data_IF_035994336788
#
_entry.id   IF_035994336788
#
_cell.length_a   1.000
_cell.length_b   1.000
_cell.length_c   1.000
_cell.angle_alpha   90.00
_cell.angle_beta   90.00
_cell.angle_gamma   90.00
#
_symmetry.space_group_name_H-M   'P 1'
#
loop_
_entity.id
_entity.type
_entity.pdbx_description
1 polymer ?
#
# COMPACT_ATOMS: atom_id res chain seq x y z
N UNK A 1 -8.81 -11.61 14.00
CA UNK A 1 -9.89 -10.47 13.37
C UNK A 1 -9.49 -10.05 11.63
N UNK A 2 -7.97 -9.86 11.60
CA UNK A 2 -7.48 -9.74 10.26
C UNK A 2 -6.18 -10.08 9.73
N UNK A 3 -5.86 -10.54 8.57
CA UNK A 3 -4.66 -10.94 8.02
C UNK A 3 -3.75 -10.14 7.74
N UNK A 4 -3.11 -9.62 8.64
CA UNK A 4 -2.33 -8.46 8.92
C UNK A 4 -1.37 -8.10 9.88
N UNK A 5 0.05 -7.36 9.23
CA UNK A 5 0.94 -7.37 10.99
C UNK A 5 0.13 -6.14 11.57
N UNK A 6 0.31 -6.38 12.94
CA UNK A 6 0.12 -5.68 14.37
C UNK A 6 1.22 -4.46 14.45
N UNK A 7 0.89 -3.79 14.72
CA UNK A 7 1.63 -2.83 15.02
C UNK A 7 1.78 -2.44 16.70
N UNK A 8 3.48 -2.48 17.81
CA UNK A 8 3.27 -2.28 18.74
C UNK A 8 3.34 -1.18 19.15
N UNK A 9 2.69 -0.90 20.16
CA UNK A 9 2.62 0.38 20.69
C UNK A 9 3.52 0.68 22.00
N UNK A 10 3.73 2.11 22.50
CA UNK A 10 4.65 2.05 23.87
C UNK A 10 3.25 1.52 24.99
N UNK A 11 2.28 1.67 25.20
CA UNK A 11 1.78 0.73 26.30
C UNK A 11 1.61 -0.99 26.35
N UNK A 12 2.53 -1.25 25.29
CA UNK A 12 3.09 -3.09 25.22
C UNK A 12 1.58 -3.12 24.68
N UNK A 13 0.95 -2.91 23.88
CA UNK A 13 0.00 -3.68 23.45
C UNK A 13 0.17 -3.71 21.41
N UNK A 14 -0.34 -4.99 21.30
CA UNK A 14 -0.05 -5.03 19.51
C UNK A 14 -1.57 -4.13 19.19
N UNK A 15 -1.61 -3.59 18.10
CA UNK A 15 -2.89 -2.89 17.48
C UNK A 15 -3.05 -3.33 16.07
N UNK A 16 -4.15 -3.44 15.40
CA UNK A 16 -4.62 -3.99 13.88
C UNK A 16 -4.83 -2.68 13.33
N UNK A 17 -4.49 -2.35 12.52
CA UNK A 17 -4.86 -0.35 11.98
C UNK A 17 -6.22 -0.72 11.30
N UNK A 18 -6.24 -1.84 10.78
CA UNK A 18 -7.62 -2.04 10.20
C UNK A 18 -9.05 -1.60 10.81
N UNK A 19 -8.73 -2.59 12.08
CA UNK A 19 -9.89 -2.90 12.56
C UNK A 19 -9.92 -2.49 13.95
N UNK A 20 -9.28 -1.77 14.42
CA UNK A 20 -8.79 -1.47 15.71
C UNK A 20 -8.79 -2.55 17.12
N UNK A 21 -8.69 -3.53 16.67
CA UNK A 21 -8.13 -4.88 17.60
C UNK A 21 -7.11 -4.66 18.43
N UNK A 22 -6.75 -4.65 19.05
CA UNK A 22 -5.57 -4.66 20.13
C UNK A 22 -5.39 -6.08 21.40
N UNK A 23 -4.59 -6.48 21.59
CA UNK A 23 -4.17 -7.66 22.71
C UNK A 23 -2.57 -7.00 23.10
N UNK A 24 -2.43 -7.49 24.56
CA UNK A 24 -0.96 -7.12 24.77
C UNK A 24 0.25 -8.17 24.06
N UNK A 25 1.26 -7.53 24.06
CA UNK A 25 2.22 -8.43 23.66
C UNK A 25 2.48 -9.90 23.81
N UNK A 26 2.07 -10.59 23.16
CA UNK A 26 2.22 -12.13 23.75
C UNK A 26 3.79 -12.25 24.15
N UNK A 27 4.33 -12.60 25.41
CA UNK A 27 5.64 -13.90 25.69
C UNK A 27 5.64 -14.60 24.52
N UNK A 28 5.34 -15.54 24.16
CA UNK A 28 5.75 -16.63 23.21
C UNK A 28 4.50 -16.42 21.44
N UNK A 29 5.14 -17.19 20.80
CA UNK A 29 4.60 -16.76 19.55
C UNK A 29 3.42 -17.95 19.75
N UNK A 30 2.58 -17.52 19.43
CA UNK A 30 0.91 -18.09 19.81
C UNK A 30 1.38 -19.34 18.41
N UNK A 31 1.95 -19.17 17.21
CA UNK A 31 2.19 -20.36 16.00
C UNK A 31 3.24 -20.81 16.40
N UNK A 32 4.59 -21.13 16.75
CA UNK A 32 5.36 -21.42 17.03
C UNK A 32 6.47 -21.63 18.28
N UNK A 33 5.73 -21.07 19.41
CA UNK A 33 6.09 -20.91 20.51
C UNK A 33 7.51 -20.25 20.89
N UNK A 34 8.27 -19.67 19.83
CA UNK A 34 9.10 -18.99 20.10
C UNK A 34 9.29 -17.87 21.18
N UNK A 35 10.11 -17.86 22.15
CA UNK A 35 10.14 -16.22 22.86
C UNK A 35 10.95 -15.38 21.85
N UNK A 36 11.46 -15.42 20.44
CA UNK A 36 11.80 -14.34 19.76
C UNK A 36 10.73 -13.86 19.48
N UNK A 37 10.15 -12.96 19.68
CA UNK A 37 9.19 -12.32 18.71
C UNK A 37 9.54 -10.41 19.09
N UNK A 38 10.15 -10.09 17.98
CA UNK A 38 10.47 -9.21 17.61
C UNK A 38 9.58 -7.93 16.91
N UNK A 39 9.27 -6.80 16.86
CA UNK A 39 8.87 -6.08 16.13
C UNK A 39 9.88 -5.68 15.08
N UNK A 40 9.09 -6.09 13.69
CA UNK A 40 10.00 -6.01 11.82
C UNK A 40 9.75 -4.14 11.86
N UNK A 41 10.85 -4.26 11.59
CA UNK A 41 10.81 -2.42 10.88
C UNK A 41 11.66 -2.02 12.11
N UNK A 42 12.25 -0.60 11.33
CA UNK A 42 12.43 0.37 12.29
C UNK A 42 11.58 1.79 12.29
N UNK A 43 10.25 1.86 13.50
CA UNK A 43 9.61 2.40 13.44
C UNK A 43 10.17 4.06 13.81
N UNK A 44 9.26 5.45 13.13
CA UNK A 44 9.62 6.06 13.77
C UNK A 44 10.26 6.57 14.75
N UNK A 45 9.80 6.16 15.98
CA UNK A 45 10.07 6.11 17.17
C UNK A 45 11.68 5.81 17.14
N UNK A 46 11.75 4.46 17.10
CA UNK A 46 13.19 4.00 16.94
C UNK A 46 14.01 4.86 16.17
N UNK A 47 13.68 5.10 15.22
CA UNK A 47 14.53 6.12 14.45
C UNK A 47 14.95 7.35 15.02
N UNK A 48 13.61 7.92 15.80
CA UNK A 48 14.27 9.40 16.66
C UNK A 48 15.21 9.11 17.80
N UNK A 49 14.79 8.12 18.30
CA UNK A 49 15.94 7.18 19.39
C UNK A 49 17.20 7.35 19.00
N UNK A 50 17.68 6.72 17.97
CA UNK A 50 18.76 6.27 17.41
C UNK A 50 19.29 7.79 16.72
N UNK A 51 18.46 8.44 16.27
CA UNK A 51 19.12 9.91 15.71
C UNK A 51 19.58 10.99 16.65
N UNK A 52 18.57 10.94 17.64
CA UNK A 52 18.88 11.40 19.11
C UNK A 52 20.46 10.88 19.93
N UNK A 53 20.66 9.78 19.55
CA UNK A 53 21.98 8.94 19.98
C UNK A 53 23.17 9.62 19.27
N UNK A 54 22.99 9.14 17.72
CA UNK A 54 23.90 9.75 16.74
C UNK A 54 24.47 11.28 16.96
N UNK A 55 23.57 12.22 17.29
CA UNK A 55 23.20 13.50 17.29
C UNK A 55 22.74 14.45 18.48
N UNK A 56 23.79 13.93 19.19
CA UNK A 56 23.35 14.45 20.80
C UNK A 56 22.79 16.51 20.88
N UNK A 57 23.52 16.80 19.97
CA UNK A 57 23.09 18.17 19.86
C UNK A 57 22.39 19.04 18.94
N UNK A 58 21.54 17.67 18.26
CA UNK A 58 20.39 18.02 17.09
C UNK A 58 18.67 17.88 17.65
N UNK A 59 18.40 19.30 17.48
CA UNK A 59 16.90 19.02 18.07
C UNK A 59 15.85 17.93 17.08
N UNK A 60 15.74 17.21 17.52
CA UNK A 60 14.62 16.47 16.47
C UNK A 60 13.21 16.22 16.95
N UNK A 61 12.54 16.46 15.25
CA UNK A 61 11.19 16.66 15.46
C UNK A 61 10.64 15.28 14.61
N UNK A 62 9.38 14.71 15.50
CA UNK A 62 9.11 13.28 14.91
C UNK A 62 7.71 13.72 14.71
N UNK A 63 6.71 13.61 13.06
CA UNK A 63 5.56 13.39 12.86
C UNK A 63 5.27 11.74 12.05
N UNK A 64 4.46 11.47 13.04
CA UNK A 64 3.27 10.00 12.78
C UNK A 64 2.40 10.26 13.01
N UNK A 65 1.04 9.28 12.57
CA UNK A 65 0.16 9.14 13.44
C UNK A 65 -0.27 9.36 14.93
N UNK A 66 1.11 8.76 15.69
CA UNK A 66 0.60 8.98 17.35
C UNK A 66 0.44 10.23 17.80
N UNK A 67 2.14 11.02 16.79
CA UNK A 67 2.11 12.73 16.96
C UNK A 67 1.60 13.64 16.92
N UNK A 68 0.54 13.18 15.66
CA UNK A 68 -0.56 14.39 14.67
C UNK A 68 -1.85 13.95 15.98
N UNK A 69 -1.98 12.97 16.38
CA UNK A 69 -3.49 12.56 17.05
C UNK A 69 -4.05 14.02 17.76
N UNK A 70 -3.69 14.51 17.84
CA UNK A 70 -4.63 15.88 18.42
C UNK A 70 -4.59 17.09 17.41
N UNK A 71 -5.60 17.25 17.18
CA UNK A 71 -6.53 18.32 16.19
C UNK A 71 -5.75 19.33 16.38
N UNK A 72 -4.71 19.66 15.45
CA UNK A 72 -3.72 21.04 14.40
C UNK A 72 -2.27 20.58 14.94
N UNK A 73 -1.80 19.21 15.69
CA UNK A 73 -0.97 18.76 16.10
C UNK A 73 0.34 18.34 15.11
N UNK A 74 -0.49 17.92 13.46
CA UNK A 74 -0.09 18.14 11.90
C UNK A 74 0.91 19.57 11.84
N UNK A 75 0.38 20.46 11.99
CA UNK A 75 0.53 22.17 11.45
C UNK A 75 1.79 22.60 12.67
N UNK A 76 1.21 22.34 14.32
CA UNK A 76 2.04 22.47 14.73
C UNK A 76 4.06 22.11 14.80
N UNK A 77 3.88 20.73 14.12
CA UNK A 77 4.97 20.52 14.32
C UNK A 77 6.07 20.89 13.06
N UNK A 78 4.90 21.23 12.04
CA UNK A 78 5.60 21.89 10.40
C UNK A 78 5.71 22.99 10.33
N UNK A 79 4.91 24.04 11.40
CA UNK A 79 5.42 25.45 11.55
C UNK A 79 6.89 25.35 12.91
N UNK A 80 6.87 24.68 13.26
CA UNK A 80 8.17 24.71 14.14
C UNK A 80 8.97 24.32 13.23
N UNK A 81 9.09 23.08 12.00
CA UNK A 81 9.99 22.76 11.81
C UNK A 81 10.67 23.67 10.62
N UNK A 82 9.64 24.79 10.35
CA UNK A 82 9.63 25.73 9.11
C UNK A 82 10.29 27.21 9.78
N UNK A 83 10.07 27.31 11.26
CA UNK A 83 10.58 28.56 11.60
C UNK A 83 12.29 28.00 11.81
N UNK A 84 12.35 26.65 11.82
CA UNK A 84 13.80 26.27 12.23
C UNK A 84 14.37 26.20 13.57
N UNK A 85 13.21 25.61 14.29
CA UNK A 85 12.55 25.19 15.66
C UNK A 85 13.34 23.87 16.12
N UNK A 86 13.70 23.31 14.90
CA UNK A 86 13.89 22.00 14.68
C UNK A 86 14.95 21.43 13.65
N UNK A 87 16.19 21.14 14.04
CA UNK A 87 17.40 20.64 12.45
C UNK A 87 16.76 19.05 12.01
N UNK A 88 16.33 18.38 12.52
CA UNK A 88 15.88 17.24 11.91
C UNK A 88 14.61 17.11 11.92
N UNK A 89 13.43 16.52 10.85
CA UNK A 89 12.51 16.10 11.10
C UNK A 89 12.42 14.43 10.74
N UNK A 90 11.63 13.74 11.63
CA UNK A 90 11.87 12.42 11.16
C UNK A 90 10.15 12.10 11.10
N UNK A 91 9.69 11.35 10.00
CA UNK A 91 8.52 10.87 9.68
C UNK A 91 7.78 10.06 8.55
N UNK A 92 6.51 9.73 8.20
CA UNK A 92 6.63 8.56 7.50
C UNK A 92 6.23 9.76 6.04
N UNK A 93 5.57 9.00 5.38
CA UNK A 93 4.60 9.48 3.87
C UNK A 93 4.18 11.13 4.07
N UNK A 94 3.64 11.15 5.46
CA UNK A 94 2.69 12.47 6.29
C UNK A 94 3.69 13.52 5.47
N UNK A 95 5.36 13.49 5.72
CA UNK A 95 6.19 14.83 5.75
C UNK A 95 6.30 14.77 3.87
N UNK A 96 5.96 14.47 3.00
CA UNK A 96 6.48 14.55 1.74
C UNK A 96 5.48 15.26 0.83
N UNK A 97 4.57 14.99 1.54
CA UNK A 97 2.61 16.13 0.89
C UNK A 97 2.46 17.42 1.75
N UNK A 98 2.89 18.41 0.55
CA UNK A 98 1.85 19.53 0.41
C UNK A 98 2.85 21.02 1.52
N UNK A 99 4.10 20.39 1.63
CA UNK A 99 4.97 21.20 2.09
C UNK A 99 5.95 22.27 1.90
N UNK A 100 6.85 23.37 2.44
CA UNK A 100 7.62 23.92 1.29
C UNK A 100 8.77 24.09 2.25
N UNK A 101 9.81 23.28 3.07
CA UNK A 101 10.69 23.80 3.23
C UNK A 101 11.89 24.57 2.68
N UNK A 102 12.18 25.37 2.72
CA UNK A 102 13.54 26.14 2.09
C UNK A 102 14.66 26.13 2.53
N UNK A 103 14.84 24.87 3.79
CA UNK A 103 16.17 25.07 4.55
C UNK A 103 16.67 23.42 4.69
N UNK A 104 15.38 22.77 3.70
CA UNK A 104 16.35 21.12 3.79
C UNK A 104 17.01 20.92 2.87
N UNK A 105 18.59 20.65 3.30
CA UNK A 105 19.71 20.22 2.94
C UNK A 105 19.69 18.71 2.45
N UNK A 106 19.43 17.97 3.08
CA UNK A 106 19.88 16.07 3.12
C UNK A 106 18.33 15.72 3.20
N UNK A 107 17.81 14.56 2.42
CA UNK A 107 16.54 13.89 2.30
C UNK A 107 17.43 12.49 2.43
N UNK A 108 16.83 11.68 3.76
CA UNK A 108 16.99 10.71 3.87
C UNK A 108 15.88 9.42 3.76
N UNK A 109 15.69 8.49 3.09
CA UNK A 109 14.68 7.72 2.65
C UNK A 109 15.39 6.66 3.13
N UNK A 110 14.39 5.56 4.14
CA UNK A 110 14.33 4.36 4.95
C UNK A 110 13.97 3.12 3.67
N UNK A 111 14.30 2.42 4.03
CA UNK A 111 13.77 1.12 3.34
C UNK A 111 12.79 1.54 2.38
N UNK A 112 13.13 1.75 1.11
CA UNK A 112 12.39 2.27 -0.01
C UNK A 112 11.74 0.82 -0.58
N UNK A 113 12.25 -0.27 -0.59
CA UNK A 113 11.44 -1.41 -0.71
C UNK A 113 10.37 -1.52 -0.30
N UNK A 114 9.84 -1.26 0.55
CA UNK A 114 8.43 -1.69 1.28
C UNK A 114 7.61 -1.11 0.36
N UNK A 115 7.72 0.04 -0.57
CA UNK A 115 6.14 0.37 -1.48
C UNK A 115 6.43 -0.92 -2.20
N UNK A 116 7.81 -1.32 -2.84
CA UNK A 116 7.60 -1.97 -4.31
C UNK A 116 7.19 -3.95 -3.41
N UNK A 117 6.69 -3.94 -2.73
CA UNK A 117 6.43 -5.45 -1.57
C UNK A 117 4.92 -5.15 -1.77
N UNK A 118 4.21 -4.47 -1.96
CA UNK A 118 2.73 -4.22 -2.32
C UNK A 118 1.99 -4.99 -3.43
N UNK A 119 0.57 -6.09 -2.63
CA UNK A 119 0.52 -6.75 -4.22
C UNK A 119 -0.33 -5.98 -5.03
N UNK A 120 0.72 -5.35 -5.71
CA UNK A 120 -0.56 -3.86 -6.35
C UNK A 120 0.25 -3.55 -7.73
N UNK A 121 -0.27 -3.65 -8.74
CA UNK A 121 0.30 -3.42 -10.13
C UNK A 121 1.05 -1.97 -10.36
N UNK A 122 0.34 -1.18 -9.06
CA UNK A 122 0.98 -0.11 -9.56
C UNK A 122 2.00 0.34 -8.03
N UNK A 123 2.50 -0.83 -7.34
CA UNK A 123 3.48 -0.99 -6.75
C UNK A 123 4.55 -0.18 -7.36
N UNK A 124 5.57 -0.35 -8.26
CA UNK A 124 6.55 0.41 -8.61
C UNK A 124 6.34 1.88 -9.61
N UNK A 125 5.10 2.47 -9.49
CA UNK A 125 4.52 3.86 -10.17
C UNK A 125 4.95 4.83 -8.37
N UNK A 126 4.02 4.06 -7.53
CA UNK A 126 4.21 4.65 -6.10
C UNK A 126 4.91 4.80 -5.52
N UNK A 127 6.10 4.09 -6.23
CA UNK A 127 7.25 4.15 -5.27
C UNK A 127 8.11 4.97 -5.78
N UNK A 128 7.86 5.20 -7.51
CA UNK A 128 8.73 6.24 -8.07
C UNK A 128 8.31 7.43 -7.69
N UNK A 129 7.25 7.83 -7.34
CA UNK A 129 5.91 8.85 -7.19
C UNK A 129 6.66 9.06 -5.63
N UNK A 130 6.57 8.32 -4.64
CA UNK A 130 6.97 8.79 -3.18
C UNK A 130 8.76 9.25 -3.58
N UNK A 131 9.44 8.29 -3.73
CA UNK A 131 10.71 8.64 -3.95
C UNK A 131 11.30 10.30 -4.81
N UNK A 132 10.37 10.51 -5.85
CA UNK A 132 10.65 11.71 -6.44
C UNK A 132 10.66 13.00 -5.53
N UNK A 133 8.70 12.76 -5.15
CA UNK A 133 8.36 13.83 -4.08
C UNK A 133 9.27 14.12 -2.70
N UNK A 134 10.16 13.04 -2.43
CA UNK A 134 10.73 13.32 -1.18
C UNK A 134 11.84 14.22 -1.39
N UNK A 135 12.86 13.14 -2.71
CA UNK A 135 13.75 13.92 -3.13
C UNK A 135 13.39 15.14 -3.52
N UNK A 136 12.21 16.05 -4.15
CA UNK A 136 12.07 17.31 -4.19
C UNK A 136 11.74 18.09 -3.15
N UNK A 137 12.10 17.18 -2.16
CA UNK A 137 12.13 18.34 -0.79
C UNK A 137 13.36 19.32 -0.47
N UNK A 138 14.53 18.59 -0.98
CA UNK A 138 15.63 18.80 -0.86
C UNK A 138 16.38 19.42 -1.51
N UNK A 139 17.21 20.96 -0.90
CA UNK A 139 17.61 21.95 -2.23
C UNK A 139 16.60 22.77 -2.83
N UNK A 140 15.76 23.74 -2.25
CA UNK A 140 15.03 24.36 -2.46
C UNK A 140 14.81 25.80 -1.93
N UNK A 141 16.30 26.14 -1.17
CA UNK A 141 16.42 27.11 -0.93
C UNK A 141 17.90 27.22 -1.40
N UNK A 142 18.93 27.91 -0.66
CA UNK A 142 20.33 28.88 -1.33
C UNK A 142 21.08 27.97 -1.26
N UNK A 143 21.12 26.49 -0.75
CA UNK A 143 22.10 25.63 -0.90
C UNK A 143 21.46 24.26 -1.26
N UNK A 144 22.81 23.93 -2.27
CA UNK A 144 22.23 22.43 -3.05
C UNK A 144 21.60 21.25 -1.92
N UNK A 145 20.93 20.54 -2.35
CA UNK A 145 20.20 19.41 -1.45
C UNK A 145 20.93 18.13 -2.34
N UNK A 146 21.41 17.15 -1.05
CA UNK A 146 21.54 15.91 -1.26
C UNK A 146 20.45 14.85 -0.97
N UNK A 147 20.44 13.52 -1.77
CA UNK A 147 19.04 12.68 -1.18
C UNK A 147 20.02 11.50 -1.04
N UNK A 148 19.65 10.64 0.43
CA UNK A 148 20.17 9.21 -0.07
C UNK A 148 18.77 7.91 0.42
N UNK A 149 19.34 7.70 -0.71
CA UNK A 149 17.81 6.21 -0.68
C UNK A 149 18.61 5.11 -0.47
N UNK A 150 18.28 4.74 1.21
CA UNK A 150 18.56 2.97 1.64
C UNK A 150 17.60 2.18 0.65
N UNK A 151 18.18 1.06 0.49
CA UNK A 151 17.44 -0.02 -0.69
C UNK A 151 18.18 -1.21 -0.34
N UNK A 152 17.53 -2.63 -0.49
CA UNK A 152 17.90 -3.65 -1.13
C UNK A 152 18.06 -3.60 -2.70
N UNK A 153 17.17 -3.02 -3.26
CA UNK A 153 17.03 -3.59 -4.90
C UNK A 153 17.22 -2.23 -5.59
N UNK A 154 18.57 -1.65 -5.34
CA UNK A 154 18.82 -0.51 -6.26
C UNK A 154 18.79 -0.57 -7.84
N UNK A 155 18.94 -1.25 -7.89
CA UNK A 155 18.64 -1.63 -9.50
C UNK A 155 17.20 -1.89 -10.34
N UNK A 156 15.93 -1.69 -9.21
CA UNK A 156 15.27 -1.22 -9.69
C UNK A 156 14.55 -0.40 -10.52
N UNK A 157 14.07 -0.58 -11.81
CA UNK A 157 13.88 0.78 -12.69
C UNK A 157 13.47 2.28 -11.87
N UNK A 158 12.32 1.41 -10.67
CA UNK A 158 11.44 2.33 -10.36
C UNK A 158 12.52 3.45 -9.31
N UNK A 159 13.37 2.78 -8.36
CA UNK A 159 14.33 3.45 -7.65
C UNK A 159 15.37 4.19 -8.34
N UNK A 160 15.99 3.16 -9.42
CA UNK A 160 16.88 4.17 -10.26
C UNK A 160 16.67 5.49 -11.29
N UNK A 161 15.65 5.70 -11.52
CA UNK A 161 14.85 6.36 -12.49
C UNK A 161 14.66 7.65 -11.18
N UNK A 162 13.85 7.10 -10.50
CA UNK A 162 13.72 8.38 -9.22
C UNK A 162 14.37 8.92 -8.62
N UNK A 163 15.72 8.40 -8.48
CA UNK A 163 17.35 8.76 -7.82
C UNK A 163 18.22 9.76 -8.82
N UNK A 164 17.53 9.73 -10.31
CA UNK A 164 17.89 10.50 -11.08
C UNK A 164 16.74 11.30 -11.56
N UNK A 165 15.41 11.53 -11.08
CA UNK A 165 14.12 12.15 -11.59
C UNK A 165 14.02 12.11 -12.54
N UNK A 166 13.89 11.21 -13.52
CA UNK A 166 13.54 10.91 -14.61
C UNK A 166 12.45 9.94 -14.86
N UNK A 167 11.38 10.72 -15.05
CA UNK A 167 10.15 10.31 -15.62
C UNK A 167 9.97 9.48 -16.47
N UNK A 168 10.53 9.98 -17.80
CA UNK A 168 10.35 9.75 -19.26
C UNK A 168 10.77 7.78 -19.17
N UNK A 169 11.95 7.97 -18.55
CA UNK A 169 12.89 6.76 -18.62
C UNK A 169 12.15 5.74 -17.39
N UNK A 170 11.22 5.98 -16.26
CA UNK A 170 10.80 5.82 -15.83
C UNK A 170 9.36 4.81 -16.56
N UNK A 171 8.86 5.72 -17.15
CA UNK A 171 7.23 5.78 -17.98
C UNK A 171 7.51 4.67 -18.96
N UNK A 172 8.75 4.83 -19.48
CA UNK A 172 9.19 3.56 -20.77
C UNK A 172 9.16 2.46 -20.03
N UNK A 173 9.97 2.15 -19.23
CA UNK A 173 9.83 1.08 -18.65
C UNK A 173 8.72 0.57 -18.03
N UNK A 174 7.93 1.29 -17.06
CA UNK A 174 6.25 1.11 -16.81
C UNK A 174 5.55 0.20 -17.53
N UNK A 175 5.62 1.36 -18.95
CA UNK A 175 4.02 1.05 -19.63
C UNK A 175 4.79 -0.31 -20.64
N UNK A 176 5.88 -0.71 -20.48
CA UNK A 176 5.97 -1.48 -21.33
C UNK A 176 5.72 -3.29 -20.66
N UNK A 177 5.86 -2.78 -19.16
CA UNK A 177 5.25 -3.74 -18.25
C UNK A 177 3.93 -4.01 -17.89
N UNK A 178 3.59 -3.06 -18.20
CA UNK A 178 1.84 -3.28 -18.26
C UNK A 178 1.33 -3.76 -19.66
N UNK A 179 1.98 -3.53 -20.65
CA UNK A 179 1.30 -3.59 -21.95
C UNK A 179 1.90 -5.38 -21.81
N UNK A 180 3.45 -5.92 -21.67
CA UNK A 180 3.29 -7.62 -21.47
C UNK A 180 2.55 -8.09 -20.70
N UNK A 181 1.81 -7.68 -19.22
CA UNK A 181 1.05 -8.04 -18.16
C UNK A 181 -0.64 -7.83 -18.27
N UNK A 182 -0.70 -6.97 -19.35
CA UNK A 182 -2.28 -6.48 -19.60
C UNK A 182 -2.71 -5.75 -18.59
N UNK A 183 -1.88 -4.73 -17.66
CA UNK A 183 -2.54 -3.86 -17.16
C UNK A 183 -2.92 -2.51 -17.36
N UNK A 184 -3.74 -2.07 -16.76
CA UNK A 184 -4.23 -0.39 -17.00
C UNK A 184 -2.63 -0.16 -16.86
N UNK A 185 -2.72 1.40 -17.92
CA UNK A 185 -3.76 1.79 -18.63
C UNK A 185 -3.42 1.02 -20.06
N UNK A 186 -2.92 0.38 -20.41
CA UNK A 186 -2.31 -0.67 -21.28
C UNK A 186 -4.02 -1.82 -21.76
N UNK A 187 -4.16 -2.07 -20.80
CA UNK A 187 -5.97 -2.97 -20.82
C UNK A 187 -6.77 -2.01 -19.84
N UNK A 188 -7.83 -2.12 -19.58
CA UNK A 188 -8.73 -2.05 -19.03
C UNK A 188 -9.25 -3.31 -17.71
N UNK A 189 -9.46 -3.16 -16.47
CA UNK A 189 -9.53 -4.35 -15.61
C UNK A 189 -10.63 -3.81 -14.71
N UNK A 190 -11.53 -4.85 -14.49
CA UNK A 190 -12.68 -5.11 -13.73
C UNK A 190 -12.25 -6.05 -12.41
N UNK A 191 -12.46 -5.43 -11.03
CA UNK A 191 -12.37 -6.04 -10.19
C UNK A 191 -13.84 -6.44 -9.37
N UNK A 192 -14.00 -7.95 -8.87
CA UNK A 192 -14.81 -8.69 -8.83
C UNK A 192 -14.48 -9.09 -7.07
N UNK A 193 -14.68 -8.48 -6.15
CA UNK A 193 -14.29 -8.90 -4.47
C UNK A 193 -15.37 -9.21 -3.71
N UNK A 194 -15.52 -11.01 -3.36
CA UNK A 194 -16.69 -11.74 -2.62
C UNK A 194 -15.42 -11.43 -1.12
N UNK A 195 -16.95 -11.34 -0.27
CA UNK A 195 -16.41 -11.79 1.22
C UNK A 195 -17.66 -12.04 1.78
N UNK A 196 -16.78 -13.08 3.28
CA UNK A 196 -17.89 -13.86 3.53
C UNK A 196 -17.28 -13.77 5.25
N UNK A 197 -18.25 -14.29 6.26
CA UNK A 197 -17.67 -14.64 7.46
C UNK A 197 -17.24 -15.93 7.71
N UNK A 198 -17.96 -17.10 6.89
CA UNK A 198 -17.42 -18.23 6.37
C UNK A 198 -16.71 -18.57 5.70
N UNK A 199 -15.77 -19.16 5.76
CA UNK A 199 -14.71 -19.19 4.63
C UNK A 199 -15.46 -20.78 3.58
N UNK A 200 -15.65 -21.41 4.67
CA UNK A 200 -16.41 -22.64 3.55
C UNK A 200 -17.33 -22.58 2.52
N UNK A 201 -17.89 -21.68 2.83
CA UNK A 201 -19.32 -20.84 2.32
C UNK A 201 -18.84 -19.63 0.82
N UNK A 202 -17.70 -18.88 1.91
CA UNK A 202 -17.09 -18.01 0.71
C UNK A 202 -16.25 -19.04 -0.58
N UNK A 203 -15.62 -20.27 -0.20
CA UNK A 203 -14.90 -20.82 -1.18
C UNK A 203 -15.77 -21.65 -2.08
N UNK A 204 -17.18 -22.20 -1.48
CA UNK A 204 -18.43 -22.73 -2.41
C UNK A 204 -19.05 -22.05 -3.23
N UNK A 205 -18.98 -20.80 -2.97
CA UNK A 205 -19.68 -19.69 -3.96
C UNK A 205 -18.59 -19.34 -4.94
N UNK A 206 -17.61 -18.79 -4.91
CA UNK A 206 -16.16 -18.62 -5.82
C UNK A 206 -16.31 -19.35 -6.44
N UNK A 207 -16.66 -20.79 -6.36
CA UNK A 207 -16.45 -21.54 -7.35
C UNK A 207 -17.91 -21.60 -8.58
N UNK A 208 -18.25 -21.39 -7.82
CA UNK A 208 -20.09 -21.40 -8.52
C UNK A 208 -20.33 -20.09 -9.23
N UNK A 209 -19.55 -18.98 -8.60
CA UNK A 209 -19.19 -17.89 -9.38
C UNK A 209 -18.37 -17.55 -10.30
N UNK A 210 -17.14 -18.33 -10.01
CA UNK A 210 -16.15 -18.29 -11.46
C UNK A 210 -16.41 -19.51 -12.65
N UNK A 211 -17.37 -20.32 -12.21
CA UNK A 211 -18.02 -21.10 -13.78
C UNK A 211 -19.03 -20.41 -14.19
N UNK A 212 -19.82 -19.47 -13.55
CA UNK A 212 -20.65 -19.08 -14.05
C UNK A 212 -20.18 -17.66 -14.72
N UNK A 213 -19.27 -16.57 -14.54
CA UNK A 213 -18.85 -15.93 -14.50
C UNK A 213 -17.91 -16.29 -16.37
N UNK A 214 -17.26 -18.01 -16.30
CA UNK A 214 -16.58 -18.28 -17.56
C UNK A 214 -17.56 -18.67 -18.31
N UNK A 215 -18.88 -18.65 -18.64
CA UNK A 215 -19.78 -18.75 -19.09
C UNK A 215 -20.09 -17.67 -19.67
N UNK A 216 -20.22 -16.65 -18.87
CA UNK A 216 -20.48 -15.37 -19.50
C UNK A 216 -19.27 -14.83 -20.15
N UNK A 217 -18.50 -15.24 -20.02
CA UNK A 217 -17.13 -14.75 -20.71
C UNK A 217 -17.14 -15.44 -22.32
N UNK A 218 -17.55 -16.42 -22.34
CA UNK A 218 -17.39 -17.41 -23.61
C UNK A 218 -18.04 -17.34 -24.47
N UNK A 219 -19.40 -16.23 -24.25
CA UNK A 219 -20.49 -15.70 -25.26
C UNK A 219 -20.18 -14.39 -25.32
N UNK A 220 -19.19 -14.08 -25.40
CA UNK A 220 -18.47 -12.66 -25.40
C UNK A 220 -17.02 -12.47 -26.65
N UNK A 221 -17.83 -11.37 -27.58
CA UNK A 221 -16.75 -11.36 -28.81
C UNK A 221 -15.55 -10.80 -28.30
N UNK A 222 -14.12 -11.23 -28.98
CA UNK A 222 -12.82 -10.87 -28.23
C UNK A 222 -12.43 -11.28 -27.10
N UNK A 223 -10.57 -10.96 -26.93
CA UNK A 223 -10.45 -11.52 -26.08
C UNK A 223 -10.35 -10.95 -24.53
N UNK A 224 -11.25 -12.12 -23.71
CA UNK A 224 -10.90 -11.63 -22.29
C UNK A 224 -10.29 -12.65 -21.40
N UNK A 225 -9.30 -12.27 -20.48
CA UNK A 225 -8.88 -12.51 -19.61
C UNK A 225 -9.40 -12.34 -17.98
N UNK A 226 -9.59 -13.76 -17.47
CA UNK A 226 -9.96 -13.48 -16.05
C UNK A 226 -8.87 -14.34 -15.16
N UNK A 227 -8.83 -13.80 -13.91
CA UNK A 227 -8.29 -14.24 -13.19
C UNK A 227 -8.50 -14.03 -11.86
N UNK A 228 -8.72 -15.56 -11.13
CA UNK A 228 -9.26 -15.90 -9.75
C UNK A 228 -10.70 -16.56 -10.07
N UNK A 229 -11.08 -16.51 -9.00
CA UNK A 229 -11.03 -15.85 -7.24
C UNK A 229 -9.62 -16.60 -7.06
N UNK A 230 -9.35 -15.71 -6.30
CA UNK A 230 -7.98 -15.84 -5.81
C UNK A 230 -8.35 -15.13 -4.14
N UNK A 231 -6.77 -15.60 -3.40
CA UNK A 231 -6.94 -15.09 -2.28
C UNK A 231 -6.75 -13.03 -2.27
N UNK A 232 -8.04 -12.33 -1.48
CA UNK A 232 -7.71 -10.86 -1.37
C UNK A 232 -5.87 -10.56 -1.23
N UNK A 233 -5.38 -9.47 -1.27
CA UNK A 233 -3.80 -9.32 -0.96
C UNK A 233 -4.31 -8.65 0.44
N UNK A 234 -5.51 -8.32 1.38
CA UNK A 234 -5.47 -8.62 2.60
C UNK A 234 -6.87 -10.11 2.85
N UNK A 235 -6.50 -11.12 3.25
CA UNK A 235 -7.28 -11.66 3.18
C UNK A 235 -8.53 -11.91 4.19
N UNK A 236 -8.03 -11.74 5.31
CA UNK A 236 -9.23 -11.66 6.33
C UNK A 236 -9.27 -10.19 6.69
N UNK A 237 -10.14 -9.58 6.66
CA UNK A 237 -10.70 -8.24 7.55
C UNK A 237 -11.51 -7.95 8.42
N UNK A 238 -11.69 -7.50 9.63
CA UNK A 238 -12.66 -7.69 10.14
C UNK A 238 -13.90 -9.00 10.45
N UNK A 239 -13.06 -10.00 10.32
CA UNK A 239 -13.85 -11.28 10.75
C UNK A 239 -14.19 -11.78 9.57
N UNK A 240 -14.19 -10.79 8.00
CA UNK A 240 -14.60 -11.33 6.92
C UNK A 240 -13.42 -12.05 5.71
N UNK A 241 -13.83 -13.47 5.55
CA UNK A 241 -12.45 -13.21 4.42
C UNK A 241 -13.24 -13.07 3.23
N UNK A 242 -12.00 -12.91 2.30
CA UNK A 242 -12.42 -12.17 1.15
C UNK A 242 -11.06 -12.73 -0.18
N UNK A 243 -12.44 -12.77 -1.59
CA UNK A 243 -11.39 -13.25 -2.70
C UNK A 243 -11.91 -12.10 -3.53
N UNK A 244 -11.39 -12.23 -4.25
CA UNK A 244 -11.27 -11.35 -6.23
C UNK A 244 -10.93 -12.27 -6.89
N UNK A 245 -11.50 -11.40 -7.70
CA UNK A 245 -11.87 -12.13 -9.22
C UNK A 245 -11.07 -10.65 -10.31
N UNK A 246 -9.85 -10.65 -11.36
CA UNK A 246 -10.23 -9.76 -12.05
C UNK A 246 -10.54 -10.62 -13.43
N UNK A 247 -11.10 -9.22 -14.06
CA UNK A 247 -11.35 -9.26 -15.77
C UNK A 247 -10.48 -8.12 -16.52
N UNK A 248 -10.08 -8.48 -17.33
CA UNK A 248 -9.05 -8.03 -18.11
C UNK A 248 -9.79 -7.97 -19.70
N UNK A 249 -9.93 -6.34 -20.31
CA UNK A 249 -10.45 -6.44 -21.71
C UNK A 249 -10.05 -4.90 -22.24
N UNK A 250 -9.30 -4.63 -23.29
CA UNK A 250 -9.00 -3.86 -23.93
C UNK A 250 -9.97 -2.64 -24.28
N UNK A 251 -11.39 -3.16 -24.57
CA UNK A 251 -12.56 -2.47 -24.56
C UNK A 251 -13.38 -1.86 -23.17
N UNK A 252 -13.59 -1.01 -22.74
CA UNK A 252 -14.04 -0.25 -22.29
C UNK A 252 -15.86 -0.69 -21.97
N UNK A 253 -16.14 -0.26 -23.18
CA UNK A 253 -17.84 -0.38 -23.07
C UNK A 253 -18.36 -1.90 -22.90
N UNK A 254 -17.15 -3.02 -23.25
CA UNK A 254 -17.45 -4.13 -23.17
C UNK A 254 -17.02 -4.72 -21.91
N UNK A 255 -16.38 -4.15 -21.13
CA UNK A 255 -16.11 -4.40 -19.86
C UNK A 255 -17.19 -4.31 -19.18
N UNK A 256 -17.40 -2.81 -19.17
CA UNK A 256 -19.17 -2.30 -18.39
C UNK A 256 -19.95 -3.63 -18.58
N UNK A 257 -20.00 -3.93 -19.82
CA UNK A 257 -21.34 -4.61 -20.45
C UNK A 257 -21.06 -6.34 -18.98
N UNK A 258 -19.56 -6.78 -18.99
CA UNK A 258 -19.47 -8.16 -18.77
C UNK A 258 -19.78 -7.96 -17.37
N UNK A 259 -19.58 -6.37 -16.53
CA UNK A 259 -19.67 -6.20 -14.85
C UNK A 259 -21.37 -6.58 -14.83
N UNK A 260 -21.57 -5.96 -15.79
CA UNK A 260 -23.66 -5.91 -15.64
C UNK A 260 -24.09 -7.12 -15.49
N UNK A 261 -23.48 -8.12 -16.73
CA UNK A 261 -24.05 -9.22 -16.85
C UNK A 261 -23.55 -10.35 -15.61
N UNK A 262 -22.27 -10.10 -15.22
CA UNK A 262 -21.52 -10.97 -14.05
C UNK A 262 -22.44 -10.43 -12.89
N UNK A 263 -22.83 -9.13 -12.57
CA UNK A 263 -23.94 -8.67 -11.88
C UNK A 263 -25.03 -9.54 -11.81
N UNK A 264 -25.85 -9.54 -12.59
CA UNK A 264 -27.19 -9.94 -12.29
C UNK A 264 -26.87 -11.88 -12.76
N UNK A 265 -25.89 -12.22 -13.21
CA UNK A 265 -25.64 -13.64 -13.26
C UNK A 265 -25.25 -14.60 -11.59
N UNK A 266 -24.75 -13.30 -10.94
CA UNK A 266 -24.18 -13.91 -9.91
C UNK A 266 -25.48 -13.32 -8.52
N UNK A 267 -26.79 -12.57 -8.64
CA UNK A 267 -27.71 -12.12 -8.09
C UNK A 267 -28.35 -13.49 -7.83
N UNK A 268 -28.67 -14.54 -8.34
CA UNK A 268 -29.74 -15.53 -8.05
C UNK A 268 -28.48 -16.93 -7.91
N UNK A 269 -27.62 -16.54 -7.57
CA UNK A 269 -26.23 -17.70 -7.59
C UNK A 269 -26.63 -18.57 -6.15
N UNK A 270 -27.03 -19.79 -5.93
CA UNK A 270 -27.02 -20.63 -4.70
C UNK A 270 -25.90 -20.04 -4.14
N UNK A 271 -26.06 -19.92 -2.76
CA UNK A 271 -25.41 -19.73 -1.77
C UNK A 271 -24.25 -18.24 -1.34
N UNK A 272 -25.29 -17.26 -1.91
CA UNK A 272 -25.11 -15.84 -1.94
C UNK A 272 -25.55 -15.19 -0.96
N UNK A 273 -26.54 -15.91 0.05
CA UNK A 273 -26.70 -15.43 1.33
C UNK A 273 -25.95 -15.31 2.72
N UNK A 274 -25.76 -14.54 3.30
CA UNK A 274 -24.45 -13.60 4.07
C UNK A 274 -23.18 -13.52 3.18
N UNK A 275 -23.33 -13.36 1.89
CA UNK A 275 -22.06 -12.93 1.12
C UNK A 275 -22.31 -11.08 0.54
N UNK A 276 -21.18 -10.85 1.10
CA UNK A 276 -20.88 -9.42 0.05
C UNK A 276 -20.27 -9.67 -1.25
N UNK A 277 -20.69 -8.89 -2.28
CA UNK A 277 -19.78 -8.67 -3.45
C UNK A 277 -20.14 -7.67 -4.11
N UNK A 278 -18.41 -6.97 -4.22
CA UNK A 278 -18.21 -5.96 -4.39
C UNK A 278 -18.00 -5.69 -5.77
N UNK A 279 -18.16 -4.32 -6.81
CA UNK A 279 -17.17 -4.35 -8.05
C UNK A 279 -16.61 -2.71 -8.17
N UNK A 280 -15.36 -3.32 -8.67
CA UNK A 280 -14.51 -1.93 -8.86
C UNK A 280 -14.06 -2.01 -10.47
N UNK A 281 -14.04 -1.12 -11.04
CA UNK A 281 -13.46 -0.59 -12.47
C UNK A 281 -12.59 0.28 -12.48
N UNK A 282 -11.33 -0.31 -13.09
CA UNK A 282 -10.03 0.30 -13.11
C UNK A 282 -10.21 0.75 -14.59
#
# INVERSE_FOLDING_TARGET
HCDVSMTLHKNGRLYCHYCGYSLPMPKLCPSCGSPYIAGFGTGTQKLEEMTKQLFPQARVLRMDADTTAKKGGHEEILSAFEAGEADILIGTQMIVKGHDFKNVTLVGIMAADLSLNTPDYRCAERTFQLLTQAAGRAGRGSQPGSVVIQTYRPDHYSIETAARQDYEAFYSREIAYRRMMNYPPACRMSAVLFAAKDEAALEHFCRKASERISMILKGLSGPCQSIGPVNAPVYKVNDMYRKILYIKHENYDILIQIRKMTEEGLKGLEGRDGLTVQYDLT
#
